data_IF_945927514265
#
_entry.id   IF_945927514265
#
_cell.length_a   1.000
_cell.length_b   1.000
_cell.length_c   1.000
_cell.angle_alpha   90.00
_cell.angle_beta   90.00
_cell.angle_gamma   90.00
#
_symmetry.space_group_name_H-M   'P 1'
#
loop_
_entity.id
_entity.type
_entity.pdbx_description
1 polymer ?
#
# COMPACT_ATOMS: atom_id res chain seq x y z
N UNK A 1 -11.08 -13.48 25.74
CA UNK A 1 -10.11 -12.87 26.60
C UNK A 1 -10.42 -11.33 27.05
N UNK A 2 -10.24 -10.27 25.84
CA UNK A 2 -10.53 -8.95 25.82
C UNK A 2 -11.52 -8.63 26.41
N UNK A 3 -12.63 -8.67 25.63
CA UNK A 3 -14.23 -9.36 26.84
C UNK A 3 -14.18 -9.23 28.12
N UNK A 4 -13.96 -10.40 28.56
CA UNK A 4 -13.67 -10.76 30.38
C UNK A 4 -13.09 -9.87 30.65
N UNK A 5 -12.16 -9.07 30.15
CA UNK A 5 -10.66 -8.29 30.59
C UNK A 5 -11.83 -6.97 30.91
N UNK A 6 -12.39 -6.67 30.16
CA UNK A 6 -13.37 -5.46 30.01
C UNK A 6 -14.17 -5.19 31.22
N UNK A 7 -15.08 -6.58 31.76
CA UNK A 7 -15.86 -6.61 32.02
C UNK A 7 -15.72 -7.05 33.61
N UNK A 8 -14.18 -7.06 33.53
CA UNK A 8 -13.54 -6.99 35.24
C UNK A 8 -12.97 -5.61 35.23
N UNK A 9 -12.68 -5.06 34.43
CA UNK A 9 -12.55 -3.44 34.92
C UNK A 9 -13.73 -2.62 34.79
N UNK A 10 -15.24 -3.11 34.91
CA UNK A 10 -16.52 -2.48 34.79
C UNK A 10 -17.11 -2.31 33.44
N UNK A 11 -16.41 -2.25 32.55
CA UNK A 11 -17.22 -2.13 31.29
C UNK A 11 -18.33 -3.41 30.82
N UNK A 12 -19.34 -2.82 30.32
CA UNK A 12 -20.72 -3.94 30.17
C UNK A 12 -19.67 -4.29 28.49
N UNK A 13 -19.27 -5.89 28.19
CA UNK A 13 -18.64 -6.20 26.92
C UNK A 13 -19.26 -7.90 26.80
N UNK A 14 -18.99 -7.77 24.89
CA UNK A 14 -19.72 -9.05 24.86
C UNK A 14 -19.04 -9.62 23.45
N UNK A 15 -18.14 -10.81 23.55
CA UNK A 15 -17.82 -11.28 22.25
C UNK A 15 -18.37 -12.20 21.27
N UNK A 16 -18.44 -11.66 19.84
CA UNK A 16 -18.76 -11.55 19.02
C UNK A 16 -17.97 -12.05 17.63
N UNK A 17 -18.08 -13.35 17.27
CA UNK A 17 -17.15 -13.78 16.03
C UNK A 17 -17.63 -12.56 14.23
N UNK A 18 -16.74 -11.90 13.95
CA UNK A 18 -17.73 -11.21 12.78
C UNK A 18 -19.22 -11.76 11.96
N UNK A 19 -19.15 -13.06 11.95
CA UNK A 19 -20.23 -13.63 11.12
C UNK A 19 -21.39 -13.79 11.72
N UNK A 20 -21.71 -13.41 13.21
CA UNK A 20 -22.50 -13.49 14.14
C UNK A 20 -23.31 -12.40 13.92
N UNK A 21 -22.58 -10.82 13.60
CA UNK A 21 -22.72 -9.57 13.54
C UNK A 21 -23.59 -9.68 12.32
N UNK A 22 -23.14 -10.20 10.97
CA UNK A 22 -23.69 -10.53 9.23
C UNK A 22 -22.48 -10.03 8.84
N UNK A 23 -21.49 -10.34 9.00
CA UNK A 23 -20.21 -10.42 7.66
C UNK A 23 -20.69 -11.71 7.19
N UNK A 24 -21.30 -11.40 6.29
CA UNK A 24 -21.67 -12.68 4.91
C UNK A 24 -20.85 -11.72 3.79
N UNK A 25 -20.23 -13.04 3.13
CA UNK A 25 -19.36 -13.27 2.47
C UNK A 25 -19.72 -14.15 0.91
N UNK A 26 -18.80 -13.38 0.28
CA UNK A 26 -18.85 -14.92 -1.57
C UNK A 26 -17.98 -16.32 -0.97
N UNK A 27 -18.06 -16.81 -1.95
CA UNK A 27 -17.24 -18.46 -1.71
C UNK A 27 -15.95 -18.02 -1.77
N UNK A 28 -15.26 -16.98 -2.33
CA UNK A 28 -13.60 -16.68 -2.65
C UNK A 28 -13.04 -17.29 -1.13
N UNK A 29 -13.07 -18.20 -1.12
CA UNK A 29 -12.22 -18.97 0.35
C UNK A 29 -10.26 -18.52 -0.09
N UNK A 30 -10.32 -17.91 1.30
CA UNK A 30 -8.74 -17.12 1.58
C UNK A 30 -8.47 -15.80 1.32
N UNK A 31 -9.58 -15.05 0.15
CA UNK A 31 -9.62 -13.76 -0.12
C UNK A 31 -11.17 -13.19 -0.33
N UNK A 32 -12.06 -13.50 0.86
CA UNK A 32 -13.75 -14.04 0.80
C UNK A 32 -13.92 -12.13 0.49
N UNK A 33 -14.79 -11.74 -0.26
CA UNK A 33 -15.54 -9.87 -0.08
C UNK A 33 -16.74 -10.39 0.44
N UNK A 34 -17.27 -8.97 1.65
CA UNK A 34 -18.21 -8.60 2.00
C UNK A 34 -19.28 -8.96 0.67
N UNK A 35 -20.54 -9.31 1.01
CA UNK A 35 -21.60 -8.83 0.37
C UNK A 35 -22.30 -7.50 1.00
N UNK A 36 -23.11 -7.02 -0.30
CA UNK A 36 -23.69 -5.96 0.17
C UNK A 36 -24.50 -5.64 1.07
N UNK A 37 -25.21 -6.76 1.44
CA UNK A 37 -26.26 -6.78 2.53
C UNK A 37 -25.73 -7.39 3.76
N UNK A 38 -24.34 -7.12 3.94
CA UNK A 38 -23.42 -7.71 5.39
C UNK A 38 -23.56 -6.36 5.80
N UNK A 39 -23.37 -5.25 5.33
CA UNK A 39 -23.37 -4.01 5.62
C UNK A 39 -24.54 -3.33 6.58
N UNK A 40 -25.68 -3.48 5.92
CA UNK A 40 -26.92 -3.53 6.84
C UNK A 40 -27.33 -4.31 7.83
N UNK A 41 -26.92 -5.94 7.67
CA UNK A 41 -26.90 -6.63 8.86
C UNK A 41 -25.97 -6.64 9.86
N UNK A 42 -24.89 -5.79 9.49
CA UNK A 42 -24.00 -5.61 10.58
C UNK A 42 -24.11 -4.26 11.35
N UNK A 43 -25.11 -3.27 10.99
CA UNK A 43 -25.98 -2.57 11.70
C UNK A 43 -26.84 -2.49 12.50
N UNK A 44 -27.49 -3.60 11.70
CA UNK A 44 -28.95 -3.85 12.55
C UNK A 44 -28.81 -4.69 13.72
N UNK A 45 -27.64 -6.03 13.63
CA UNK A 45 -27.43 -6.49 14.62
C UNK A 45 -26.52 -6.05 15.72
N UNK A 46 -25.27 -4.58 15.49
CA UNK A 46 -24.98 -4.32 16.48
C UNK A 46 -25.66 -3.36 17.02
N UNK A 47 -27.19 -2.35 16.85
CA UNK A 47 -27.78 -1.67 17.46
C UNK A 47 -28.43 -2.49 18.38
N UNK A 48 -28.22 -3.62 18.72
CA UNK A 48 -28.74 -4.85 19.28
C UNK A 48 -28.29 -5.05 20.41
N UNK A 49 -26.95 -4.54 20.14
CA UNK A 49 -25.75 -5.24 21.60
C UNK A 49 -25.79 -3.75 21.95
N UNK A 50 -26.00 -4.13 23.52
CA UNK A 50 -25.51 -3.53 24.67
C UNK A 50 -24.28 -3.83 24.85
N UNK A 51 -23.53 -2.73 25.73
CA UNK A 51 -22.09 -1.94 25.90
C UNK A 51 -20.88 -2.33 24.60
N UNK A 52 -19.75 -2.80 24.74
CA UNK A 52 -19.05 -2.67 24.12
C UNK A 52 -18.73 -3.64 23.27
N UNK A 53 -18.99 -3.99 22.05
CA UNK A 53 -18.81 -5.49 21.66
C UNK A 53 -17.53 -5.77 20.82
N UNK A 54 -17.06 -6.67 21.49
CA UNK A 54 -15.82 -7.14 20.94
C UNK A 54 -15.64 -8.00 20.25
N UNK A 55 -15.44 -7.75 18.43
CA UNK A 55 -15.85 -8.40 16.82
C UNK A 55 -14.48 -9.34 16.81
N UNK A 56 -14.58 -10.61 16.13
CA UNK A 56 -13.41 -10.87 15.68
C UNK A 56 -13.11 -10.55 14.26
N UNK A 57 -11.64 -10.20 14.25
CA UNK A 57 -11.15 -9.99 12.46
C UNK A 57 -10.84 -10.76 12.07
N UNK A 58 -10.57 -10.70 10.58
CA UNK A 58 -10.79 -11.59 9.39
C UNK A 58 -11.61 -12.70 9.04
N UNK A 59 -12.55 -13.10 9.48
CA UNK A 59 -13.27 -13.96 9.42
C UNK A 59 -14.53 -13.59 9.32
N UNK A 60 -15.36 -13.97 7.96
CA UNK A 60 -16.61 -14.07 7.69
C UNK A 60 -17.52 -15.48 7.14
N UNK A 61 -18.77 -15.47 7.16
CA UNK A 61 -19.34 -16.83 6.37
C UNK A 61 -20.25 -16.65 5.13
N UNK A 62 -19.77 -17.22 4.70
CA UNK A 62 -20.62 -17.36 3.01
C UNK A 62 -22.22 -17.98 3.49
N UNK A 63 -22.86 -17.37 2.65
CA UNK A 63 -24.45 -17.83 2.32
C UNK A 63 -24.85 -19.01 2.23
N UNK A 64 -23.57 -20.28 2.31
CA UNK A 64 -23.94 -21.69 2.32
C UNK A 64 -23.93 -22.52 4.29
N UNK A 65 -23.08 -21.13 4.65
CA UNK A 65 -23.19 -21.16 6.10
C UNK A 65 -21.80 -21.48 6.80
N UNK A 66 -20.66 -21.68 5.60
CA UNK A 66 -19.47 -22.41 5.97
C UNK A 66 -18.18 -20.83 6.11
N UNK A 67 -17.31 -20.57 7.00
CA UNK A 67 -16.84 -19.70 7.74
C UNK A 67 -15.76 -19.50 6.53
N UNK A 68 -15.10 -17.81 6.28
CA UNK A 68 -14.46 -17.64 5.19
C UNK A 68 -13.45 -16.66 5.48
N UNK A 69 -12.46 -16.19 5.17
CA UNK A 69 -11.57 -15.35 5.57
C UNK A 69 -11.67 -14.78 4.29
N UNK A 70 -11.30 -13.26 5.23
CA UNK A 70 -10.92 -11.94 4.24
C UNK A 70 -9.80 -11.27 3.61
N UNK A 71 -8.40 -12.72 3.77
CA UNK A 71 -7.08 -12.24 3.40
C UNK A 71 -6.47 -11.54 3.87
N UNK A 72 -5.34 -11.05 3.44
CA UNK A 72 -4.34 -10.50 4.30
C UNK A 72 -4.44 -8.87 4.40
N UNK A 73 -4.41 -8.47 5.90
CA UNK A 73 -5.02 -7.84 6.42
C UNK A 73 -6.47 -7.49 6.50
N UNK A 74 -7.04 -9.03 6.88
CA UNK A 74 -8.34 -8.79 6.68
C UNK A 74 -9.43 -8.45 8.37
N UNK A 75 -8.17 -8.06 9.32
CA UNK A 75 -8.48 -7.50 10.66
C UNK A 75 -9.03 -5.95 10.18
N UNK A 76 -8.18 -5.48 9.80
CA UNK A 76 -8.58 -3.81 9.14
C UNK A 76 -9.27 -3.65 8.11
N UNK A 77 -9.67 -5.12 7.70
CA UNK A 77 -11.02 -5.01 6.87
C UNK A 77 -11.71 -5.26 7.32
N UNK A 78 -12.21 -5.42 8.52
CA UNK A 78 -13.00 -6.00 8.99
C UNK A 78 -13.60 -5.16 9.91
N UNK A 79 -12.77 -3.90 10.42
CA UNK A 79 -12.38 -2.64 11.25
C UNK A 79 -13.58 -1.87 10.26
N UNK A 80 -13.04 -1.44 8.48
CA UNK A 80 -13.67 -0.88 7.96
C UNK A 80 -14.16 -1.05 7.41
N UNK A 81 -15.60 -2.66 7.47
CA UNK A 81 -16.50 -2.86 6.99
C UNK A 81 -17.32 -2.23 8.13
N UNK A 82 -17.03 -2.66 9.43
CA UNK A 82 -18.21 -2.70 10.64
C UNK A 82 -17.99 -0.90 10.23
N UNK A 83 -16.48 0.00 10.45
CA UNK A 83 -16.85 1.25 10.51
C UNK A 83 -17.73 1.64 9.67
N UNK A 84 -17.81 1.54 8.04
CA UNK A 84 -18.82 1.63 6.94
C UNK A 84 -20.00 1.51 6.99
N UNK A 85 -20.65 0.58 8.06
CA UNK A 85 -21.56 -0.20 8.06
C UNK A 85 -22.91 0.71 9.28
N UNK A 86 -21.87 1.27 10.36
CA UNK A 86 -22.26 1.97 11.28
C UNK A 86 -22.45 3.53 11.37
N UNK A 87 -22.04 3.59 10.18
CA UNK A 87 -20.97 5.32 9.76
C UNK A 87 -20.79 6.34 11.04
N UNK A 88 -19.75 5.23 11.14
CA UNK A 88 -18.85 5.49 12.35
C UNK A 88 -18.15 6.78 12.19
N UNK A 89 -17.76 7.87 12.89
CA UNK A 89 -17.33 8.93 13.02
C UNK A 89 -15.26 8.98 12.52
N UNK A 90 -14.59 7.76 12.96
CA UNK A 90 -13.51 7.50 12.71
C UNK A 90 -13.42 5.91 13.20
N UNK A 91 -12.33 5.26 12.23
CA UNK A 91 -11.89 4.01 12.53
C UNK A 91 -10.38 4.47 13.14
N UNK A 92 -9.76 3.46 14.14
CA UNK A 92 -8.87 3.55 14.71
C UNK A 92 -8.38 2.31 14.39
N UNK A 93 -7.21 1.65 13.89
CA UNK A 93 -6.21 1.28 13.84
C UNK A 93 -4.73 0.84 14.86
N UNK A 94 -4.65 0.36 15.65
CA UNK A 94 -3.56 0.28 17.04
C UNK A 94 -2.59 -0.36 16.73
N UNK A 95 -1.73 -0.19 16.68
CA UNK A 95 -0.34 -1.11 16.48
C UNK A 95 0.59 -0.49 17.15
N UNK A 96 1.96 -1.16 16.65
CA UNK A 96 3.25 -0.80 17.47
C UNK A 96 4.12 0.44 16.93
N UNK A 97 3.65 1.36 16.17
CA UNK A 97 4.25 2.54 15.85
C UNK A 97 3.29 4.02 15.98
N UNK A 98 3.65 4.76 16.17
CA UNK A 98 3.36 6.52 16.12
C UNK A 98 2.26 6.58 14.88
N UNK A 99 2.14 5.71 14.15
CA UNK A 99 1.06 6.42 12.98
C UNK A 99 2.42 5.89 11.88
N UNK A 100 2.09 6.29 10.53
CA UNK A 100 2.95 6.03 9.72
C UNK A 100 4.36 6.92 9.62
N UNK A 101 5.45 6.51 9.37
CA UNK A 101 6.36 7.37 9.64
C UNK A 101 6.51 7.74 7.81
N UNK A 102 7.29 8.96 7.53
CA UNK A 102 8.45 9.73 6.75
C UNK A 102 9.01 8.83 5.60
N UNK A 103 9.93 7.75 6.62
CA UNK A 103 10.36 6.14 6.40
C UNK A 103 10.59 5.44 7.33
N UNK A 104 11.86 4.57 6.69
CA UNK A 104 11.86 3.72 7.70
C UNK A 104 12.32 4.12 8.75
N UNK A 105 12.43 3.63 10.25
CA UNK A 105 13.33 4.46 10.91
C UNK A 105 14.50 3.72 11.07
N UNK A 106 14.88 2.68 10.57
CA UNK A 106 16.13 1.80 9.98
C UNK A 106 17.08 1.75 9.44
N UNK A 107 16.24 3.27 8.66
CA UNK A 107 17.15 4.00 7.71
C UNK A 107 17.78 5.20 7.65
N UNK A 108 17.09 5.92 8.33
CA UNK A 108 16.93 7.20 8.90
C UNK A 108 16.55 7.43 10.42
N UNK A 109 17.82 8.12 11.13
CA UNK A 109 17.47 8.24 12.54
C UNK A 109 16.28 9.51 12.93
N UNK A 110 16.30 10.45 12.26
CA UNK A 110 15.09 11.66 12.37
C UNK A 110 13.99 11.41 11.63
N UNK A 111 13.68 10.10 11.39
CA UNK A 111 12.20 9.79 10.75
C UNK A 111 10.80 10.44 11.77
N UNK A 112 10.33 11.08 11.30
CA UNK A 112 9.11 11.78 11.50
C UNK A 112 7.57 11.30 11.55
N UNK A 113 6.52 11.82 12.61
CA UNK A 113 4.72 10.82 12.43
C UNK A 113 4.49 11.63 11.39
N UNK A 114 4.01 11.20 10.15
CA UNK A 114 3.12 12.16 9.56
C UNK A 114 1.88 12.65 10.18
N UNK A 115 1.44 13.63 10.55
CA UNK A 115 0.12 13.91 10.91
C UNK A 115 -1.34 13.54 10.21
N UNK A 116 -0.92 13.95 9.43
CA UNK A 116 -2.12 13.58 8.25
C UNK A 116 -1.57 13.07 6.84
N UNK A 117 -2.29 12.20 5.92
CA UNK A 117 -2.32 11.59 4.73
C UNK A 117 -3.39 11.40 4.27
N UNK A 118 -3.37 11.87 2.68
CA UNK A 118 -4.10 11.01 1.61
C UNK A 118 -4.24 9.61 1.85
N UNK A 119 -5.61 8.76 1.81
CA UNK A 119 -5.50 7.41 1.36
C UNK A 119 -4.79 7.15 -0.15
N UNK A 120 -4.50 8.21 -0.83
CA UNK A 120 -3.50 7.69 -2.11
C UNK A 120 -2.39 7.78 -1.24
N UNK A 121 -2.22 8.40 -0.83
CA UNK A 121 -0.47 8.26 -0.54
C UNK A 121 0.26 7.11 0.65
N UNK A 122 -1.70 6.51 1.72
CA UNK A 122 -1.22 5.69 2.03
C UNK A 122 -1.16 4.63 1.52
N UNK A 123 -2.08 4.58 0.18
CA UNK A 123 -1.91 3.17 -0.82
C UNK A 123 -0.49 3.41 -1.27
N UNK A 124 0.31 4.13 -1.63
CA UNK A 124 1.14 4.06 -3.05
C UNK A 124 2.27 4.20 -1.61
N UNK A 125 2.65 4.22 -0.75
CA UNK A 125 3.37 4.21 0.20
C UNK A 125 3.64 2.48 0.83
N UNK A 126 2.10 2.09 1.29
CA UNK A 126 1.72 0.55 1.09
C UNK A 126 2.40 -0.27 0.12
N UNK A 127 2.54 0.18 -1.03
CA UNK A 127 2.74 -0.42 -2.31
C UNK A 127 4.49 -0.43 -2.11
N UNK A 128 4.89 0.45 -2.10
CA UNK A 128 6.39 0.59 -2.27
C UNK A 128 7.18 0.32 -0.92
N UNK A 129 6.88 -0.80 0.06
CA UNK A 129 7.53 -0.93 1.19
C UNK A 129 7.21 -0.72 2.85
N UNK A 130 6.34 0.42 3.03
CA UNK A 130 5.45 1.12 4.26
C UNK A 130 4.45 -0.36 4.58
N UNK A 131 5.18 -0.97 5.96
CA UNK A 131 4.03 -1.67 6.58
C UNK A 131 3.17 -0.94 7.49
N UNK A 132 2.39 -0.51 6.93
CA UNK A 132 1.19 0.12 7.76
C UNK A 132 -0.57 -0.28 7.08
N UNK A 133 -0.68 -0.27 6.20
CA UNK A 133 -2.11 -0.54 6.50
C UNK A 133 -1.92 -0.73 4.62
N UNK A 134 -3.02 -2.18 4.29
CA UNK A 134 -3.00 -2.83 2.52
C UNK A 134 -4.42 -1.74 2.30
N UNK A 135 -4.21 -1.02 1.15
CA UNK A 135 -4.78 -0.06 0.39
C UNK A 135 -6.40 -0.82 0.40
N UNK A 136 -6.30 -1.72 0.35
CA UNK A 136 -7.60 -2.71 -0.15
C UNK A 136 -8.53 -2.56 1.74
N UNK A 137 -7.82 -2.80 2.12
CA UNK A 137 -8.36 -3.07 4.18
C UNK A 137 -9.37 -1.56 4.23
N UNK A 138 -9.08 -0.54 3.73
CA UNK A 138 -9.63 0.62 3.77
C UNK A 138 -10.24 1.30 3.33
N UNK A 139 -10.81 0.95 1.78
CA UNK A 139 -11.83 0.47 1.25
C UNK A 139 -13.11 1.39 1.61
N UNK A 140 -13.63 0.42 2.78
CA UNK A 140 -15.08 1.03 2.80
C UNK A 140 -15.01 2.43 3.77
N UNK A 141 -13.79 3.22 4.29
CA UNK A 141 -13.96 4.07 4.98
C UNK A 141 -14.01 5.02 3.50
N UNK A 142 -12.87 4.83 2.90
CA UNK A 142 -13.06 5.99 1.73
C UNK A 142 -14.58 6.27 1.05
N UNK A 143 -15.26 5.00 0.62
CA UNK A 143 -16.07 5.13 -0.01
C UNK A 143 -17.33 6.40 0.73
N UNK A 144 -17.03 5.68 2.17
CA UNK A 144 -18.45 6.37 3.36
C UNK A 144 -17.21 7.88 3.28
N UNK A 145 -16.08 8.33 3.24
CA UNK A 145 -15.77 9.79 3.74
C UNK A 145 -15.22 9.55 5.59
N UNK A 146 -14.92 7.90 5.68
CA UNK A 146 -14.61 7.70 7.48
C UNK A 146 -13.25 8.03 7.66
N UNK A 147 -12.60 9.16 7.89
CA UNK A 147 -10.90 8.97 8.53
C UNK A 147 -10.79 7.47 9.14
N UNK A 148 -9.27 7.35 8.55
CA UNK A 148 -8.75 5.83 9.46
C UNK A 148 -7.48 6.67 10.18
N UNK A 149 -7.15 6.46 11.83
CA UNK A 149 -6.30 6.70 12.91
C UNK A 149 -5.40 5.49 12.83
N UNK A 150 -4.17 5.67 12.87
CA UNK A 150 -2.95 4.46 12.87
C UNK A 150 -2.60 5.52 14.10
N UNK A 151 -2.90 4.58 15.70
CA UNK A 151 -2.32 4.91 16.79
C UNK A 151 -1.17 4.12 17.29
N UNK A 152 -0.56 4.05 18.59
CA UNK A 152 0.48 3.15 18.80
C UNK A 152 0.10 2.55 20.44
N UNK A 153 -0.38 1.32 20.45
CA UNK A 153 -0.99 0.84 21.49
C UNK A 153 -0.15 1.07 22.96
N UNK A 154 1.73 1.27 22.52
CA UNK A 154 2.32 1.35 23.53
C UNK A 154 2.27 3.00 24.05
N UNK A 155 2.19 4.39 22.72
CA UNK A 155 2.17 5.42 23.26
C UNK A 155 0.86 5.95 22.82
N UNK A 156 -0.23 5.67 23.98
CA UNK A 156 -1.60 5.55 23.50
C UNK A 156 -1.73 7.74 23.49
N UNK A 157 -1.31 8.42 24.24
CA UNK A 157 -1.09 9.80 23.66
C UNK A 157 -1.03 10.68 22.75
N UNK A 158 0.17 9.59 21.99
CA UNK A 158 0.46 10.11 20.44
C UNK A 158 -0.88 10.51 19.75
N UNK A 159 -1.21 11.22 19.17
CA UNK A 159 -2.22 11.71 18.17
C UNK A 159 -2.47 10.29 17.16
N UNK A 160 -0.90 10.25 16.59
CA UNK A 160 -1.06 9.26 15.25
C UNK A 160 -0.99 9.69 14.21
N UNK A 161 -1.47 9.09 12.86
CA UNK A 161 -1.41 9.63 11.54
C UNK A 161 -3.15 9.11 11.00
N UNK A 162 -3.86 10.34 10.84
CA UNK A 162 -5.06 10.51 10.27
C UNK A 162 -4.66 10.37 8.71
N UNK A 163 -5.49 8.99 8.29
CA UNK A 163 -5.55 9.27 6.77
C UNK A 163 -7.30 9.56 6.12
N UNK A 164 -6.84 10.59 5.51
CA UNK A 164 -8.02 11.49 4.94
C UNK A 164 -8.55 11.42 3.66
N UNK A 165 -9.56 11.63 3.14
CA UNK A 165 -10.13 11.77 1.25
C UNK A 165 -9.34 12.61 0.61
N UNK A 166 -9.19 13.96 1.28
CA UNK A 166 -8.51 14.90 1.18
C UNK A 166 -7.97 15.84 1.88
N UNK A 167 -6.51 16.41 2.14
CA UNK A 167 -6.18 17.07 2.62
C UNK A 167 -5.82 18.60 2.63
N UNK A 168 -5.78 19.16 3.44
CA UNK A 168 -5.08 20.46 3.44
C UNK A 168 -3.90 21.16 3.33
N UNK A 169 -3.27 20.02 4.15
CA UNK A 169 -1.10 20.20 4.19
C UNK A 169 -1.08 20.42 2.85
N UNK A 170 -0.22 21.41 2.97
CA UNK A 170 0.52 22.15 1.55
C UNK A 170 2.05 21.43 1.60
N UNK A 171 1.84 20.10 2.53
CA UNK A 171 3.74 19.35 2.18
C UNK A 171 3.80 18.99 1.34
N UNK A 172 4.69 19.37 0.22
CA UNK A 172 4.81 18.54 -1.29
C UNK A 172 5.31 16.96 -1.24
N UNK A 173 6.18 16.57 -0.26
CA UNK A 173 6.74 15.42 -0.09
C UNK A 173 6.74 14.76 1.25
N UNK A 174 5.68 13.75 1.13
CA UNK A 174 5.22 13.23 2.38
C UNK A 174 6.07 12.14 3.15
N UNK A 175 6.54 11.35 2.21
CA UNK A 175 6.90 10.21 2.43
C UNK A 175 8.05 9.72 1.39
N UNK A 176 9.39 9.25 1.75
CA UNK A 176 10.19 8.41 0.85
C UNK A 176 10.35 7.22 1.91
N UNK A 177 9.95 5.99 0.67
CA UNK A 177 10.05 4.64 0.75
C UNK A 177 10.86 3.93 -0.31
N UNK A 178 11.50 2.43 0.26
CA UNK A 178 12.43 1.79 -0.70
C UNK A 178 11.66 0.43 -0.93
N UNK A 179 11.75 -0.12 -2.43
CA UNK A 179 11.18 -1.54 -2.39
C UNK A 179 12.80 -2.10 -2.52
N UNK A 180 12.99 -3.24 -1.99
CA UNK A 180 14.53 -3.93 -1.87
C UNK A 180 14.20 -4.77 -2.28
N UNK A 181 14.83 -6.01 -3.49
CA UNK A 181 15.12 -7.46 -3.72
C UNK A 181 14.35 -7.42 -4.96
N UNK A 182 14.34 -6.47 -5.42
CA UNK A 182 13.96 -5.55 -7.14
C UNK A 182 15.01 -6.50 -8.64
N UNK A 183 14.35 -7.05 -9.96
CA UNK A 183 14.97 -6.77 -10.90
C UNK A 183 14.71 -6.05 -11.37
N UNK A 184 15.55 -5.43 -12.51
CA UNK A 184 14.83 -5.09 -14.38
C UNK A 184 14.86 -5.91 -14.92
N UNK A 185 13.79 -6.47 -15.66
CA UNK A 185 13.40 -7.01 -16.80
C UNK A 185 13.27 -6.81 -17.94
N UNK A 186 14.08 -6.28 -19.15
CA UNK A 186 13.65 -5.43 -20.35
C UNK A 186 14.04 -6.81 -21.71
N UNK A 187 12.93 -6.26 -22.07
CA UNK A 187 12.52 -6.98 -23.47
C UNK A 187 12.54 -5.84 -24.74
N UNK A 188 13.49 -5.87 -25.49
CA UNK A 188 13.89 -5.32 -26.74
C UNK A 188 13.34 -6.25 -28.01
N UNK A 189 12.78 -5.53 -28.75
CA UNK A 189 12.05 -5.53 -29.74
C UNK A 189 11.51 -4.79 -31.33
N UNK A 190 12.02 -5.05 -32.52
CA UNK A 190 12.16 -3.59 -33.42
C UNK A 190 10.38 -4.18 -33.64
N UNK A 191 9.94 -5.80 -33.43
CA UNK A 191 8.36 -5.77 -33.83
C UNK A 191 7.37 -5.28 -32.75
N UNK A 192 8.11 -4.46 -31.74
CA UNK A 192 7.26 -3.76 -31.23
C UNK A 192 6.59 -2.35 -31.79
N UNK A 193 7.19 -1.39 -32.73
CA UNK A 193 7.45 -0.54 -33.65
C UNK A 193 5.60 -0.91 -34.50
N UNK A 194 5.15 0.24 -34.43
CA UNK A 194 3.39 0.42 -35.16
C UNK A 194 2.71 -1.15 -34.55
N UNK A 195 3.28 -2.24 -33.66
CA UNK A 195 2.64 -2.89 -33.45
C UNK A 195 1.23 -2.83 -32.32
N UNK A 196 0.05 -3.02 -32.60
CA UNK A 196 -0.59 -3.33 -31.52
C UNK A 196 -0.71 -4.62 -31.09
N UNK A 197 -1.06 -4.91 -29.28
CA UNK A 197 -1.08 -5.83 -28.80
C UNK A 197 0.21 -6.36 -28.26
N UNK A 198 1.72 -5.56 -28.58
CA UNK A 198 2.77 -6.49 -28.03
C UNK A 198 2.70 -6.24 -26.46
N UNK A 199 2.29 -4.44 -26.16
CA UNK A 199 2.30 -5.20 -25.16
C UNK A 199 1.20 -5.78 -23.86
N UNK A 200 -0.27 -6.53 -24.65
CA UNK A 200 -1.10 -7.05 -24.26
C UNK A 200 -0.82 -8.79 -24.24
N UNK A 201 0.06 -9.30 -25.37
CA UNK A 201 1.25 -10.62 -25.30
C UNK A 201 2.10 -10.76 -24.10
N UNK A 202 2.76 -9.70 -23.77
CA UNK A 202 3.73 -9.26 -22.83
C UNK A 202 2.87 -9.88 -21.43
N UNK A 203 2.03 -8.92 -21.11
CA UNK A 203 1.15 -8.88 -19.86
C UNK A 203 0.25 -10.19 -19.61
N UNK A 204 -0.14 -11.04 -21.20
CA UNK A 204 -1.06 -12.26 -20.64
C UNK A 204 0.36 -13.14 -20.28
N UNK A 205 1.50 -13.24 -20.76
CA UNK A 205 2.16 -14.33 -20.02
C UNK A 205 2.84 -13.75 -18.55
N UNK A 206 3.12 -12.68 -18.54
CA UNK A 206 2.95 -12.22 -16.40
C UNK A 206 1.65 -12.83 -15.91
N UNK A 207 0.42 -12.47 -16.82
CA UNK A 207 -0.90 -13.05 -15.67
C UNK A 207 -0.66 -14.78 -15.83
N UNK A 208 -0.53 -15.59 -17.19
CA UNK A 208 -0.05 -17.29 -16.64
C UNK A 208 0.13 -17.43 -15.83
N UNK A 209 1.37 -16.91 -15.45
CA UNK A 209 2.53 -16.88 -14.46
C UNK A 209 2.60 -16.71 -13.14
N UNK A 210 1.54 -15.85 -13.16
CA UNK A 210 1.34 -15.14 -11.69
C UNK A 210 2.08 -13.91 -11.17
N UNK A 211 2.81 -13.09 -12.10
CA UNK A 211 3.79 -12.64 -11.55
C UNK A 211 3.72 -11.08 -11.65
N UNK A 212 3.49 -10.52 -10.56
CA UNK A 212 3.46 -9.10 -10.18
C UNK A 212 4.74 -7.88 -11.07
N UNK A 213 4.41 -6.79 -11.58
CA UNK A 213 5.06 -5.74 -12.26
C UNK A 213 4.94 -4.52 -11.18
N UNK A 214 6.40 -3.89 -10.94
CA UNK A 214 5.86 -2.75 -10.33
C UNK A 214 5.50 -1.52 -10.52
N UNK A 215 6.87 -1.38 -11.62
CA UNK A 215 7.32 -0.43 -12.43
C UNK A 215 7.11 -0.59 -13.70
N UNK A 216 6.60 0.13 -14.55
CA UNK A 216 7.00 -0.29 -16.43
C UNK A 216 7.54 1.28 -16.83
N UNK A 217 8.57 0.89 -17.89
CA UNK A 217 9.00 1.61 -19.04
C UNK A 217 9.17 1.59 -20.47
N UNK A 218 8.86 2.55 -21.18
CA UNK A 218 8.67 2.11 -22.24
C UNK A 218 9.66 3.16 -23.02
N UNK A 219 10.45 2.57 -24.66
CA UNK A 219 10.46 3.19 -25.35
C UNK A 219 9.99 2.34 -26.88
N UNK A 220 10.41 3.36 -27.84
CA UNK A 220 9.63 2.56 -29.19
C UNK A 220 10.07 1.12 -29.12
N UNK A 221 10.87 0.71 -28.94
CA UNK A 221 11.94 -0.64 -29.03
C UNK A 221 11.56 -1.52 -28.16
N UNK A 222 11.32 -1.11 -27.05
CA UNK A 222 11.69 -1.54 -25.69
C UNK A 222 10.71 -1.51 -24.25
N UNK A 223 10.62 -2.46 -24.03
CA UNK A 223 9.66 -2.79 -22.79
C UNK A 223 10.62 -2.61 -21.60
N UNK A 224 10.69 -2.01 -20.32
CA UNK A 224 11.66 -2.27 -19.24
C UNK A 224 10.71 -2.01 -17.88
N UNK A 225 10.65 -3.60 -17.31
CA UNK A 225 9.80 -4.03 -15.90
C UNK A 225 10.61 -4.15 -14.75
N UNK A 226 9.80 -4.16 -13.42
CA UNK A 226 10.56 -4.23 -11.94
C UNK A 226 9.75 -5.14 -11.72
N UNK A 227 10.56 -6.49 -11.24
CA UNK A 227 9.64 -7.33 -10.54
C UNK A 227 10.57 -8.08 -9.17
N UNK A 228 9.91 -8.56 -8.25
CA UNK A 228 10.86 -9.21 -7.30
C UNK A 228 11.70 -9.77 -7.40
N UNK A 229 12.93 -9.72 -7.01
CA UNK A 229 14.26 -10.80 -7.68
C UNK A 229 13.93 -12.50 -7.00
N UNK A 230 13.48 -12.78 -8.01
CA UNK A 230 12.93 -14.44 -7.64
C UNK A 230 13.41 -15.19 -9.12
N UNK A 231 13.47 -16.32 -9.02
CA UNK A 231 13.81 -17.08 -10.57
C UNK A 231 12.98 -17.43 -11.41
N UNK A 232 12.28 -16.79 -12.19
CA UNK A 232 11.21 -16.88 -13.28
C UNK A 232 11.49 -17.47 -14.70
N UNK A 233 12.05 -18.96 -14.78
CA UNK A 233 13.32 -19.93 -15.75
C UNK A 233 11.79 -19.63 -16.85
N UNK A 234 10.28 -20.44 -16.78
CA UNK A 234 9.84 -20.28 -17.90
C UNK A 234 9.30 -18.96 -18.35
N UNK A 235 8.88 -18.14 -17.12
CA UNK A 235 8.81 -16.83 -18.19
C UNK A 235 9.74 -15.90 -18.73
N UNK A 236 10.83 -15.91 -17.99
CA UNK A 236 11.88 -15.44 -19.64
C UNK A 236 11.80 -16.48 -20.24
N UNK A 237 11.78 -17.81 -20.89
CA UNK A 237 11.85 -18.15 -21.86
C UNK A 237 10.52 -18.14 -23.01
N UNK A 238 9.44 -18.13 -22.62
CA UNK A 238 8.21 -17.56 -23.10
C UNK A 238 8.51 -15.76 -23.80
N UNK A 239 9.41 -15.02 -23.11
CA UNK A 239 9.48 -13.33 -23.30
C UNK A 239 10.58 -13.68 -24.29
N UNK A 240 11.59 -14.56 -24.54
CA UNK A 240 12.50 -14.50 -25.56
C UNK A 240 11.57 -15.01 -26.68
N UNK A 241 10.62 -15.60 -26.76
CA UNK A 241 10.08 -15.49 -28.38
C UNK A 241 9.46 -14.16 -28.84
N UNK A 242 9.55 -13.28 -28.45
CA UNK A 242 8.69 -11.91 -28.40
C UNK A 242 9.90 -11.18 -28.45
N UNK A 243 10.53 -10.90 -28.01
CA UNK A 243 12.14 -10.26 -28.13
C UNK A 243 13.49 -10.68 -27.30
N UNK A 244 14.31 -9.85 -27.26
CA UNK A 244 15.55 -9.94 -26.64
C UNK A 244 15.60 -9.89 -25.50
N UNK A 245 15.70 -10.38 -24.52
CA UNK A 245 15.35 -10.29 -22.91
C UNK A 245 16.86 -10.14 -22.26
N UNK A 246 16.78 -9.60 -21.45
CA UNK A 246 17.93 -8.79 -20.45
C UNK A 246 17.55 -8.57 -19.12
N UNK A 247 18.18 -8.83 -18.18
CA UNK A 247 17.91 -9.29 -16.55
C UNK A 247 18.79 -8.39 -15.65
N UNK A 248 18.55 -7.12 -15.08
CA UNK A 248 19.60 -6.97 -14.31
C UNK A 248 19.12 -6.76 -12.07
N UNK A 249 19.70 -7.64 -12.04
CA UNK A 249 19.27 -7.97 -10.40
C UNK A 249 19.96 -6.87 -9.51
N UNK A 250 20.18 -6.84 -8.39
CA UNK A 250 20.83 -6.29 -7.30
C UNK A 250 20.31 -4.66 -7.47
N UNK A 251 19.51 -4.15 -7.63
CA UNK A 251 18.63 -3.21 -7.79
C UNK A 251 17.19 -3.11 -6.87
N UNK A 252 17.05 -1.66 -6.34
CA UNK A 252 16.06 -1.17 -5.68
C UNK A 252 15.33 0.23 -6.12
N UNK A 253 13.79 -0.01 -5.84
CA UNK A 253 12.70 1.09 -6.15
C UNK A 253 13.01 2.25 -4.91
N UNK A 254 13.21 3.18 -5.22
CA UNK A 254 13.02 4.47 -4.40
C UNK A 254 11.90 4.99 -5.20
N UNK A 255 10.97 5.48 -4.16
CA UNK A 255 9.47 6.07 -4.44
C UNK A 255 9.31 7.37 -3.76
N UNK A 256 9.43 8.50 -4.02
CA UNK A 256 9.15 9.83 -3.50
C UNK A 256 7.88 9.87 -3.49
N UNK A 257 7.00 9.85 -2.52
CA UNK A 257 5.79 10.33 -2.42
C UNK A 257 5.53 11.63 -1.58
N UNK A 258 4.29 12.51 -2.13
CA UNK A 258 3.67 13.41 -2.22
C UNK A 258 2.76 14.08 -2.62
N UNK A 259 2.76 15.47 -2.52
CA UNK A 259 1.53 16.34 -3.08
C UNK A 259 1.75 16.32 -4.71
N UNK A 260 0.93 16.94 -5.93
CA UNK A 260 1.05 17.45 -6.75
C UNK A 260 2.42 17.20 -7.59
N UNK A 261 3.03 16.17 -7.11
CA UNK A 261 4.42 15.70 -7.49
C UNK A 261 5.13 16.21 -9.14
N UNK A 262 4.24 15.04 -9.59
CA UNK A 262 3.84 14.98 -11.27
C UNK A 262 3.68 17.06 -11.95
N UNK A 263 3.52 17.94 -11.57
CA UNK A 263 3.62 19.19 -12.06
C UNK A 263 4.34 19.64 -11.33
N UNK A 264 5.06 19.53 -9.91
CA UNK A 264 6.11 20.57 -9.82
C UNK A 264 7.36 19.85 -10.49
N UNK A 265 8.00 20.59 -10.88
CA UNK A 265 9.34 20.46 -11.89
C UNK A 265 10.33 20.88 -10.73
N UNK A 266 10.24 21.58 -9.83
CA UNK A 266 10.85 22.19 -9.18
C UNK A 266 11.57 20.87 -7.82
N UNK A 267 10.74 20.43 -7.51
CA UNK A 267 11.05 18.88 -7.02
C UNK A 267 10.88 17.70 -7.55
N UNK A 268 11.21 17.68 -8.84
CA UNK A 268 11.38 16.57 -10.10
C UNK A 268 12.96 17.00 -10.04
N UNK A 269 13.38 18.34 -10.48
CA UNK A 269 14.25 18.83 -10.95
C UNK A 269 15.23 18.15 -9.11
N UNK A 270 14.82 18.63 -8.26
CA UNK A 270 15.65 18.46 -6.88
C UNK A 270 15.65 17.30 -6.82
N UNK A 271 15.03 16.38 -6.63
CA UNK A 271 14.90 14.81 -6.17
C UNK A 271 15.96 14.40 -7.40
N UNK A 272 16.19 14.38 -8.84
CA UNK A 272 17.44 14.07 -9.34
C UNK A 272 18.72 14.67 -9.43
N UNK A 273 18.79 16.10 -8.89
CA UNK A 273 20.21 16.45 -8.63
C UNK A 273 20.44 16.21 -6.86
N UNK A 274 19.77 15.69 -6.42
CA UNK A 274 20.63 15.09 -4.83
C UNK A 274 21.13 13.94 -5.20
N UNK A 275 20.33 12.72 -6.30
CA UNK A 275 20.71 11.48 -6.42
C UNK A 275 22.18 12.15 -7.05
N UNK A 276 22.38 12.54 -8.31
CA UNK A 276 23.72 13.11 -9.02
C UNK A 276 24.79 13.19 -8.52
N UNK A 277 24.31 14.39 -7.65
CA UNK A 277 25.43 14.77 -6.90
C UNK A 277 26.58 14.00 -6.12
N UNK A 278 25.88 12.96 -5.87
CA UNK A 278 26.24 11.88 -4.84
C UNK A 278 26.69 10.64 -6.02
N UNK A 279 26.71 10.74 -7.08
CA UNK A 279 27.29 9.92 -8.03
C UNK A 279 26.28 9.14 -8.58
N UNK A 280 25.22 8.77 -7.61
CA UNK A 280 23.95 7.39 -8.13
C UNK A 280 23.86 7.49 -9.34
N UNK A 281 23.74 6.70 -9.85
CA UNK A 281 23.25 6.59 -11.31
C UNK A 281 21.65 6.10 -11.48
N UNK A 282 20.66 6.74 -12.07
CA UNK A 282 18.99 6.18 -12.36
C UNK A 282 19.28 5.22 -13.81
N UNK A 283 18.54 3.75 -13.06
CA UNK A 283 18.61 2.57 -13.86
C UNK A 283 17.56 3.05 -14.97
N UNK A 284 15.98 3.40 -14.31
CA UNK A 284 14.72 3.29 -14.58
C UNK A 284 13.79 4.60 -14.25
N UNK A 285 13.11 5.65 -14.73
CA UNK A 285 12.52 6.25 -14.12
C UNK A 285 11.07 5.67 -14.73
N UNK A 286 9.66 5.58 -13.33
CA UNK A 286 8.52 5.60 -13.94
C UNK A 286 7.68 6.64 -12.88
N UNK A 287 7.30 7.71 -14.01
CA UNK A 287 6.54 8.91 -13.55
C UNK A 287 4.83 8.51 -14.93
N UNK A 288 3.89 8.97 -13.75
CA UNK A 288 3.16 9.35 -15.19
C UNK A 288 1.35 9.05 -14.58
N UNK A 289 1.50 7.56 -14.09
CA UNK A 289 0.28 7.25 -13.75
C UNK A 289 -0.39 7.54 -12.51
N UNK A 290 0.73 8.47 -11.67
CA UNK A 290 -0.21 9.14 -10.68
C UNK A 290 0.15 10.25 -10.68
N UNK A 291 -0.13 11.01 -9.55
CA UNK A 291 0.03 12.60 -9.29
C UNK A 291 1.17 12.37 -8.15
N UNK A 292 0.92 11.76 -7.64
CA UNK A 292 1.64 11.92 -6.16
C UNK A 292 3.03 11.21 -6.11
N UNK A 293 3.28 10.19 -7.05
CA UNK A 293 4.44 9.55 -7.07
C UNK A 293 5.60 9.83 -8.15
N UNK A 294 6.92 9.66 -7.91
CA UNK A 294 7.73 9.65 -8.52
C UNK A 294 8.80 8.43 -7.93
N UNK A 295 8.50 7.19 -8.62
CA UNK A 295 9.09 6.09 -8.89
C UNK A 295 10.27 5.96 -9.65
N UNK A 296 11.51 5.77 -9.33
CA UNK A 296 12.95 5.76 -9.82
C UNK A 296 13.74 4.68 -9.08
N UNK A 297 14.91 4.15 -10.37
CA UNK A 297 15.75 2.53 -10.01
C UNK A 297 16.65 2.54 -9.82
N UNK A 298 17.61 1.97 -8.79
CA UNK A 298 19.01 2.58 -8.33
C UNK A 298 19.69 0.98 -8.14
N UNK A 299 20.71 1.07 -7.89
CA UNK A 299 21.85 -0.33 -7.52
C UNK A 299 21.21 -0.20 -6.11
N UNK A 300 20.85 -1.47 -5.26
CA UNK A 300 20.27 -1.70 -4.10
C UNK A 300 21.52 -1.02 -2.82
N UNK A 301 22.87 -1.35 -3.35
CA UNK A 301 23.96 -0.84 -2.55
C UNK A 301 23.96 0.76 -2.24
N UNK A 302 23.19 1.63 -3.44
CA UNK A 302 23.23 3.15 -2.77
C UNK A 302 21.98 2.98 -2.25
N UNK A 303 20.47 2.54 -1.87
CA UNK A 303 19.29 2.45 -2.08
C UNK A 303 19.39 3.35 -0.09
N UNK A 304 19.66 2.86 0.76
CA UNK A 304 19.76 3.40 2.01
C UNK A 304 20.27 4.95 1.55
N UNK A 305 21.78 5.23 1.09
CA UNK A 305 22.04 6.32 1.11
C UNK A 305 20.90 7.11 0.31
N UNK A 306 20.58 6.93 -0.74
CA UNK A 306 19.28 7.64 -1.50
C UNK A 306 18.27 7.78 -0.69
N UNK A 307 17.54 7.33 -0.16
CA UNK A 307 16.43 7.83 1.04
C UNK A 307 17.41 8.68 2.04
N UNK A 308 18.11 7.86 2.63
CA UNK A 308 19.04 9.11 3.65
C UNK A 308 18.97 10.68 3.27
N UNK A 309 19.71 10.50 1.94
CA UNK A 309 19.74 12.53 1.34
C UNK A 309 18.64 12.80 0.93
N UNK A 310 17.75 12.16 0.34
CA UNK A 310 16.03 12.56 0.17
C UNK A 310 15.45 12.99 1.33
N UNK A 311 15.61 12.17 2.56
CA UNK A 311 15.04 12.66 3.55
C UNK A 311 15.32 13.53 4.12
N UNK A 312 16.57 13.96 4.42
CA UNK A 312 17.03 15.15 4.76
C UNK A 312 16.93 16.35 3.83
N UNK A 313 17.11 16.09 2.42
CA UNK A 313 16.45 17.17 1.59
C UNK A 313 15.58 17.63 1.56
N UNK A 314 14.03 16.48 1.94
CA UNK A 314 12.61 17.29 1.36
C UNK A 314 12.11 17.29 3.08
N UNK A 315 12.63 16.37 4.07
CA UNK A 315 11.48 16.19 5.26
C UNK A 315 12.44 17.17 6.17
N UNK A 316 13.47 16.81 6.26
CA UNK A 316 14.57 17.45 7.51
C UNK A 316 14.88 18.68 7.22
N UNK A 317 15.27 19.21 6.17
CA UNK A 317 15.42 20.49 5.62
C UNK A 317 14.26 21.43 5.27
N UNK A 318 13.09 20.90 5.11
CA UNK A 318 11.83 22.21 4.36
C UNK A 318 11.79 22.54 3.32
N UNK A 319 12.23 21.87 2.30
CA UNK A 319 12.12 21.92 0.87
C UNK A 319 10.57 23.04 0.32
#
# INVERSE_FOLDING_TARGET
MVSANLNKLGFESTHHPAYTIGMLTDNKFGDAQPLSIAYQKIDENLQNIEGIPIITGFIGKNLDGRITTLGRGGSDFTAAIVGASINADEIQIWTDVDGVMTTDPRICSNVQPISEMTFNEAAELAYFGAKVLHPRTIIPAVEKNINVVVKNTMNQDHPGTTIVNNTEDESIVTSISIKRNVMILRIESARMLNAHGFLARIFSIFEKYEVSVDMIATSEVSVSMTLNSDTYTSLIEELEELGNVSIRNDVSIICVVGRNLRNNNRIQSEIFSCIENEGINVRMISQGASLINVGFVIDEENGDKAVRLLHERFIENGY
#
